data_IF_771004203203
#
_entry.id   IF_771004203203
#
_cell.length_a   1.000
_cell.length_b   1.000
_cell.length_c   1.000
_cell.angle_alpha   90.00
_cell.angle_beta   90.00
_cell.angle_gamma   90.00
#
_symmetry.space_group_name_H-M   'P 1'
#
loop_
_entity.id
_entity.type
_entity.pdbx_description
1 polymer ?
#
# COMPACT_ATOMS: atom_id res chain seq x y z
N UNK A 1 45.83 54.19 -39.77
CA UNK A 1 44.75 53.21 -39.66
C UNK A 1 44.20 52.12 -39.92
N UNK A 2 43.50 50.98 -38.97
CA UNK A 2 43.57 49.88 -39.85
C UNK A 2 42.13 49.78 -40.12
N UNK A 3 41.73 50.20 -41.30
CA UNK A 3 40.35 49.75 -42.02
C UNK A 3 39.59 47.91 -41.02
N UNK A 4 39.25 47.68 -40.34
CA UNK A 4 38.39 46.33 -39.89
C UNK A 4 37.11 46.10 -41.33
N UNK A 5 37.27 45.06 -41.95
CA UNK A 5 36.57 44.74 -42.87
C UNK A 5 35.30 44.05 -42.20
N UNK A 6 34.05 44.77 -42.42
CA UNK A 6 32.41 45.20 -42.50
C UNK A 6 32.49 43.30 -42.36
N UNK A 7 32.75 42.61 -42.84
CA UNK A 7 32.09 41.32 -42.69
C UNK A 7 32.40 40.49 -41.22
N UNK A 8 33.52 41.04 -40.64
CA UNK A 8 34.12 40.67 -39.12
C UNK A 8 32.99 41.18 -38.15
N UNK A 9 32.40 42.39 -38.22
CA UNK A 9 31.67 42.77 -37.38
C UNK A 9 30.11 42.07 -37.22
N UNK A 10 29.65 41.57 -38.78
CA UNK A 10 28.90 40.59 -39.24
C UNK A 10 28.54 39.24 -38.03
N UNK A 11 29.89 38.81 -38.21
CA UNK A 11 29.74 37.45 -37.86
C UNK A 11 30.27 37.49 -35.97
N UNK A 12 30.94 38.30 -35.57
CA UNK A 12 30.44 38.76 -33.95
C UNK A 12 29.19 39.08 -33.35
N UNK A 13 28.56 39.86 -34.30
CA UNK A 13 27.23 39.58 -33.86
C UNK A 13 26.34 39.09 -33.79
N UNK A 14 26.55 38.30 -34.73
CA UNK A 14 25.54 37.09 -35.14
C UNK A 14 26.06 36.00 -33.71
N UNK A 15 27.36 35.23 -33.91
CA UNK A 15 27.67 34.93 -32.31
C UNK A 15 27.02 35.08 -31.32
N UNK A 16 27.25 36.59 -30.80
CA UNK A 16 26.81 37.13 -29.35
C UNK A 16 25.47 36.73 -29.68
N UNK A 17 24.45 36.67 -30.34
CA UNK A 17 23.07 36.70 -30.30
C UNK A 17 22.47 34.95 -30.11
N UNK A 18 23.42 34.49 -30.94
CA UNK A 18 23.41 32.83 -30.76
C UNK A 18 23.55 32.56 -28.89
N UNK A 19 24.81 32.98 -28.80
CA UNK A 19 25.28 33.09 -27.62
C UNK A 19 24.25 33.17 -26.56
N UNK A 20 23.34 34.56 -26.27
CA UNK A 20 22.50 34.90 -25.91
C UNK A 20 20.92 33.95 -25.97
N UNK A 21 20.32 33.31 -27.36
CA UNK A 21 19.83 32.39 -27.28
C UNK A 21 19.88 31.52 -26.64
N UNK A 22 21.01 30.79 -26.53
CA UNK A 22 21.65 29.18 -25.76
C UNK A 22 22.05 29.42 -24.33
N UNK A 23 22.21 30.62 -23.70
CA UNK A 23 21.75 30.90 -22.67
C UNK A 23 20.55 30.84 -22.36
N UNK A 24 19.62 31.55 -22.71
CA UNK A 24 18.25 31.69 -22.77
C UNK A 24 17.16 30.00 -22.40
N UNK A 25 17.96 29.62 -23.44
CA UNK A 25 17.48 28.08 -23.65
C UNK A 25 17.68 27.13 -22.11
N UNK A 26 18.77 27.08 -21.92
CA UNK A 26 19.95 26.49 -20.77
C UNK A 26 19.20 27.50 -19.45
N UNK A 27 19.13 28.45 -19.07
CA UNK A 27 18.13 28.58 -18.05
C UNK A 27 16.69 28.33 -17.88
N UNK A 28 16.26 28.22 -19.00
CA UNK A 28 14.76 27.72 -19.08
C UNK A 28 14.55 26.17 -18.67
N UNK A 29 15.62 25.39 -19.47
CA UNK A 29 15.57 23.95 -18.99
C UNK A 29 16.14 23.82 -17.43
N UNK A 30 16.67 24.90 -16.62
CA UNK A 30 17.01 24.60 -15.43
C UNK A 30 15.95 24.88 -14.49
N UNK A 31 15.41 26.23 -15.10
CA UNK A 31 14.01 26.69 -14.17
C UNK A 31 12.60 25.58 -14.43
N UNK A 32 12.61 24.63 -15.50
CA UNK A 32 11.59 23.72 -15.75
C UNK A 32 12.27 22.61 -14.98
N UNK A 33 13.47 21.93 -14.63
CA UNK A 33 13.93 21.19 -14.01
C UNK A 33 13.79 21.49 -12.17
N UNK A 34 14.43 22.91 -11.92
CA UNK A 34 13.62 23.06 -10.64
C UNK A 34 12.10 22.89 -10.44
N UNK A 35 11.64 23.53 -11.23
CA UNK A 35 10.04 23.29 -11.02
C UNK A 35 9.77 22.13 -10.40
N UNK A 36 10.32 21.24 -11.68
CA UNK A 36 9.85 19.62 -11.22
C UNK A 36 10.42 18.91 -10.13
N UNK A 37 11.73 19.29 -9.74
CA UNK A 37 12.48 18.97 -8.57
C UNK A 37 11.49 19.38 -7.16
N UNK A 38 10.82 20.64 -7.10
CA UNK A 38 10.40 21.22 -6.49
C UNK A 38 8.87 20.50 -6.33
N UNK A 39 8.54 20.51 -7.18
CA UNK A 39 7.05 20.06 -6.93
C UNK A 39 6.74 18.16 -6.59
N UNK A 40 8.44 17.50 -7.13
CA UNK A 40 8.44 15.82 -6.69
C UNK A 40 8.95 16.11 -4.87
N UNK A 41 10.08 17.00 -4.60
CA UNK A 41 10.56 17.21 -3.45
C UNK A 41 9.05 17.55 -2.28
N UNK A 42 8.48 18.96 -2.70
CA UNK A 42 7.46 19.26 -1.81
C UNK A 42 6.22 18.29 -1.77
N UNK A 43 5.32 17.83 -2.78
CA UNK A 43 5.10 16.35 -2.69
C UNK A 43 5.49 15.46 -1.71
N UNK A 44 6.74 14.90 -1.88
CA UNK A 44 7.55 14.03 -1.24
C UNK A 44 7.65 14.24 0.17
N UNK A 45 8.05 15.25 0.63
CA UNK A 45 8.08 16.04 2.26
C UNK A 45 6.96 15.99 2.65
N UNK A 46 5.94 16.58 1.43
CA UNK A 46 4.43 16.74 2.53
C UNK A 46 3.72 15.45 2.53
N UNK A 47 4.06 14.47 2.01
CA UNK A 47 4.09 12.84 1.72
C UNK A 47 4.36 12.50 3.13
N UNK A 48 6.05 12.79 3.35
CA UNK A 48 6.28 12.58 4.48
C UNK A 48 5.93 12.58 6.04
N UNK A 49 5.61 14.04 6.10
CA UNK A 49 5.23 14.70 6.91
C UNK A 49 3.90 14.26 7.09
N UNK A 50 3.23 14.27 6.23
CA UNK A 50 1.82 14.18 6.47
C UNK A 50 1.92 12.02 7.24
N UNK A 51 2.45 11.83 6.52
CA UNK A 51 3.68 10.41 6.56
C UNK A 51 3.68 10.14 8.30
N UNK A 52 4.67 11.41 8.74
CA UNK A 52 4.76 11.43 10.14
C UNK A 52 4.09 11.81 10.92
N UNK A 53 2.73 12.16 10.44
CA UNK A 53 1.48 11.95 11.52
C UNK A 53 0.57 10.97 11.42
N UNK A 54 1.54 9.73 10.75
CA UNK A 54 1.03 8.34 11.08
C UNK A 54 1.19 8.36 12.50
N UNK A 55 0.04 7.49 13.25
CA UNK A 55 -0.29 7.78 14.62
C UNK A 55 0.72 6.96 15.36
N UNK A 56 0.98 7.00 16.54
CA UNK A 56 2.42 6.71 17.68
C UNK A 56 2.57 5.04 17.49
N UNK A 57 1.39 4.37 16.94
CA UNK A 57 1.77 2.76 17.22
C UNK A 57 2.70 2.49 16.49
N UNK A 58 3.58 2.97 15.69
CA UNK A 58 5.22 2.79 14.75
C UNK A 58 5.85 2.65 15.95
N UNK A 59 5.68 2.93 17.18
CA UNK A 59 6.79 3.17 18.53
C UNK A 59 6.45 1.53 19.54
N UNK A 60 5.52 1.30 19.21
CA UNK A 60 4.65 0.04 20.03
C UNK A 60 5.81 -1.43 19.73
N UNK A 61 6.77 -1.63 19.48
CA UNK A 61 6.87 -3.13 19.61
C UNK A 61 7.21 -3.99 20.71
N UNK A 62 6.80 -4.51 21.35
CA UNK A 62 6.97 -5.37 22.34
C UNK A 62 7.10 -6.74 22.22
N UNK A 63 8.27 -7.83 22.61
CA UNK A 63 8.58 -8.66 21.90
C UNK A 63 7.79 -10.20 22.43
N UNK A 64 7.24 -9.79 23.17
CA UNK A 64 6.46 -11.34 24.17
C UNK A 64 4.74 -11.15 23.93
N UNK A 65 4.01 -10.75 23.14
CA UNK A 65 2.48 -10.53 23.06
C UNK A 65 2.05 -11.52 21.72
N UNK A 66 1.26 -12.31 22.40
CA UNK A 66 0.12 -13.07 21.28
C UNK A 66 -0.80 -11.74 20.80
N UNK A 67 -0.22 -11.28 19.92
CA UNK A 67 -0.80 -10.28 19.10
C UNK A 67 -2.27 -10.27 18.50
N UNK A 68 -3.00 -9.68 19.79
CA UNK A 68 -4.53 -9.25 19.79
C UNK A 68 -4.19 -7.97 19.14
N UNK A 69 -4.15 -7.83 17.89
CA UNK A 69 -4.50 -6.71 16.95
C UNK A 69 -5.97 -5.57 17.23
N UNK A 70 -5.59 -4.15 18.18
CA UNK A 70 -6.78 -3.42 18.21
C UNK A 70 -7.43 -3.04 16.58
N UNK A 71 -8.78 -3.29 16.46
CA UNK A 71 -9.04 -3.68 14.85
C UNK A 71 -9.53 -2.45 14.58
N UNK A 72 -9.56 -1.06 15.96
CA UNK A 72 -10.03 0.55 15.63
C UNK A 72 -8.89 1.27 14.42
N UNK A 73 -7.60 0.76 14.51
CA UNK A 73 -6.39 1.44 13.72
C UNK A 73 -6.75 0.89 12.19
N UNK A 74 -6.85 -0.20 11.80
CA UNK A 74 -6.97 -0.65 10.44
C UNK A 74 -8.61 -0.26 10.31
N UNK A 75 -9.85 0.23 10.81
CA UNK A 75 -10.87 0.23 10.64
C UNK A 75 -10.69 1.96 9.83
N UNK A 76 -9.95 2.92 11.21
CA UNK A 76 -9.80 3.97 10.93
C UNK A 76 -8.89 4.57 9.40
N UNK A 77 -7.91 3.42 9.59
CA UNK A 77 -6.76 3.62 7.80
C UNK A 77 -8.07 2.98 6.67
N UNK A 78 -9.48 2.07 6.68
CA UNK A 78 -10.27 1.38 5.65
C UNK A 78 -10.71 3.00 5.33
N UNK A 79 -11.30 3.45 6.32
CA UNK A 79 -12.11 4.67 6.25
C UNK A 79 -12.08 5.74 5.47
N UNK A 80 -10.55 6.29 6.04
CA UNK A 80 -10.04 7.57 5.48
C UNK A 80 -9.39 7.14 3.60
N UNK A 81 -9.26 5.46 3.69
CA UNK A 81 -8.84 5.26 2.16
C UNK A 81 -10.30 5.30 1.37
N UNK A 82 -11.76 5.04 2.45
CA UNK A 82 -12.66 4.96 1.55
C UNK A 82 -12.84 6.40 0.82
N UNK A 83 -12.29 7.36 1.76
CA UNK A 83 -12.87 8.84 1.31
C UNK A 83 -11.67 9.01 -0.02
N UNK A 84 -10.61 8.50 -0.34
CA UNK A 84 -10.00 8.80 -1.15
C UNK A 84 -10.22 8.55 -2.86
N UNK A 85 -9.79 9.30 -3.90
CA UNK A 85 -9.75 8.17 -5.47
C UNK A 85 -9.11 6.85 -5.43
N UNK A 86 -9.38 6.15 -6.52
CA UNK A 86 -8.61 4.64 -6.67
C UNK A 86 -7.66 5.39 -6.69
N UNK A 87 -6.91 6.03 -7.72
CA UNK A 87 -5.48 6.69 -8.28
C UNK A 87 -4.31 6.26 -6.33
N UNK A 88 -5.40 7.37 -5.65
CA UNK A 88 -4.93 7.68 -4.81
C UNK A 88 -4.86 6.39 -3.24
N UNK A 89 -5.79 5.71 -3.45
CA UNK A 89 -5.65 4.52 -2.33
C UNK A 89 -4.59 3.43 -2.80
N UNK A 90 -4.73 3.23 -4.22
CA UNK A 90 -3.61 2.49 -4.72
C UNK A 90 -2.19 2.67 -4.77
N UNK A 91 -1.83 4.35 -4.67
CA UNK A 91 -0.44 4.41 -4.04
C UNK A 91 -0.46 4.63 -3.01
N UNK A 92 -1.75 4.28 -2.12
CA UNK A 92 -0.81 4.46 -0.36
C UNK A 92 -0.87 2.61 0.05
N UNK A 93 -1.71 1.83 -0.59
CA UNK A 93 -1.18 0.58 -0.91
C UNK A 93 0.19 0.40 -1.07
N UNK A 94 0.29 0.83 -1.92
CA UNK A 94 2.04 0.40 -2.77
C UNK A 94 3.13 0.99 -1.75
N UNK A 95 2.94 2.06 -1.40
CA UNK A 95 3.48 2.74 0.08
C UNK A 95 3.71 1.83 1.38
N UNK A 96 2.57 1.12 1.42
CA UNK A 96 2.60 0.26 2.36
C UNK A 96 3.18 -1.02 1.99
N UNK A 97 3.08 -1.57 1.15
CA UNK A 97 4.16 -2.19 1.06
C UNK A 97 5.46 -2.32 0.71
N UNK A 98 5.97 -1.39 0.11
CA UNK A 98 7.20 -1.02 0.17
C UNK A 98 7.82 -0.65 1.84
N UNK A 99 6.75 0.25 2.33
CA UNK A 99 7.45 0.20 4.14
C UNK A 99 7.68 -1.34 4.72
N UNK A 100 6.55 -2.42 4.56
CA UNK A 100 6.75 -3.86 4.96
C UNK A 100 7.67 -4.01 4.30
N UNK A 101 7.99 -4.17 2.91
CA UNK A 101 9.78 -4.41 2.79
C UNK A 101 10.81 -4.06 3.02
N UNK A 102 10.62 -2.93 2.97
CA UNK A 102 11.73 -2.06 3.77
C UNK A 102 11.86 -2.82 5.47
N UNK A 103 10.76 -3.13 6.42
CA UNK A 103 10.84 -3.58 7.47
C UNK A 103 11.24 -4.65 7.77
N UNK A 104 10.83 -5.37 6.80
CA UNK A 104 11.61 -6.99 6.81
C UNK A 104 12.54 -7.21 6.72
N UNK A 105 13.73 -5.68 5.75
CA UNK A 105 15.02 -6.35 5.56
C UNK A 105 16.37 -6.33 7.05
N UNK A 106 15.15 -5.72 8.44
CA UNK A 106 16.01 -6.14 9.55
C UNK A 106 16.11 -7.36 9.66
N UNK A 107 17.42 -8.14 10.03
CA UNK A 107 17.83 -9.68 10.17
C UNK A 107 17.07 -9.79 11.20
N UNK A 108 16.17 -10.31 11.73
CA UNK A 108 15.35 -10.51 13.18
C UNK A 108 14.30 -11.36 12.49
N UNK A 109 14.17 -12.84 13.36
CA UNK A 109 13.21 -13.18 13.66
C UNK A 109 11.61 -12.66 13.78
N UNK A 110 10.52 -12.44 13.37
CA UNK A 110 9.47 -12.07 13.41
C UNK A 110 8.89 -11.08 12.94
N UNK A 111 9.61 -9.45 12.62
CA UNK A 111 9.07 -8.80 12.73
C UNK A 111 8.15 -8.35 11.00
N UNK A 112 8.52 -9.81 9.90
CA UNK A 112 7.69 -9.21 8.89
C UNK A 112 6.42 -9.65 9.25
N UNK A 113 5.85 -10.31 10.44
CA UNK A 113 4.37 -10.83 10.51
C UNK A 113 3.28 -9.42 10.54
N UNK A 114 4.00 -8.93 11.50
CA UNK A 114 3.20 -8.16 11.97
C UNK A 114 2.53 -6.90 11.18
N UNK A 115 3.67 -6.35 10.54
CA UNK A 115 3.10 -5.54 9.59
C UNK A 115 2.28 -5.72 8.81
N UNK A 116 3.08 -7.06 7.51
CA UNK A 116 2.16 -7.67 6.78
C UNK A 116 0.45 -8.01 6.97
N UNK A 117 0.44 -8.53 8.15
CA UNK A 117 -0.90 -8.87 8.89
C UNK A 117 -1.87 -7.21 8.63
N UNK A 118 -1.57 -6.08 9.35
CA UNK A 118 -2.11 -5.33 9.17
C UNK A 118 -2.47 -4.55 7.60
N UNK A 119 -1.26 -4.85 6.75
CA UNK A 119 -1.72 -4.29 4.99
C UNK A 119 -3.35 -5.65 4.91
N UNK A 120 -2.84 -7.12 4.95
CA UNK A 120 -3.72 -7.78 4.99
C UNK A 120 -5.44 -8.04 5.54
N UNK A 121 -5.60 -7.32 6.77
CA UNK A 121 -6.30 -7.28 7.36
C UNK A 121 -6.99 -6.33 6.63
N UNK A 122 -6.47 -4.70 6.42
CA UNK A 122 -6.87 -3.63 5.61
C UNK A 122 -7.50 -4.00 4.45
N UNK A 123 -6.90 -4.77 3.40
CA UNK A 123 -7.67 -4.76 2.01
C UNK A 123 -9.07 -6.02 2.26
N UNK A 124 -9.38 -6.93 3.59
CA UNK A 124 -10.63 -6.72 4.33
C UNK A 124 -11.61 -6.06 4.49
N UNK A 125 -11.26 -5.36 5.25
CA UNK A 125 -11.57 -4.21 5.16
C UNK A 125 -12.41 -3.12 4.58
N UNK A 126 -11.81 -3.17 3.70
CA UNK A 126 -11.53 -2.16 2.65
C UNK A 126 -12.52 -2.80 1.19
N UNK A 127 -12.76 -3.58 1.32
CA UNK A 127 -13.74 -4.56 -0.09
C UNK A 127 -14.52 -5.18 0.68
N UNK A 128 -15.36 -5.46 0.17
CA UNK A 128 -16.72 -6.48 0.76
C UNK A 128 -16.64 -7.76 0.18
N UNK A 129 -15.53 -8.54 1.19
CA UNK A 129 -15.16 -9.44 0.96
C UNK A 129 -16.05 -11.07 1.84
N UNK A 130 -15.96 -12.32 1.04
CA UNK A 130 -17.51 -12.96 1.29
C UNK A 130 -16.16 -14.02 2.63
N UNK A 131 -17.46 -14.37 3.54
CA UNK A 131 -16.40 -15.23 4.48
C UNK A 131 -16.52 -17.13 3.85
N UNK A 132 -17.47 -17.06 3.20
CA UNK A 132 -17.11 -18.22 2.34
C UNK A 132 -16.60 -18.42 0.39
N UNK A 133 -15.65 -18.56 0.06
CA UNK A 133 -15.41 -18.52 -1.40
C UNK A 133 -15.06 -19.73 -1.94
N UNK A 134 -15.74 -19.99 -3.00
CA UNK A 134 -14.89 -21.23 -3.69
C UNK A 134 -13.44 -21.52 -4.21
N UNK A 135 -13.09 -22.78 -3.58
CA UNK A 135 -11.45 -22.61 -2.94
C UNK A 135 -10.61 -22.33 -4.79
N UNK A 136 -11.75 -22.94 -5.94
CA UNK A 136 -10.95 -23.04 -7.24
C UNK A 136 -10.87 -21.69 -7.70
N UNK A 137 -12.00 -20.65 -7.40
CA UNK A 137 -11.64 -19.12 -7.66
C UNK A 137 -10.97 -18.26 -6.85
N UNK A 138 -10.65 -18.93 -5.75
CA UNK A 138 -10.11 -18.06 -4.26
C UNK A 138 -8.18 -17.74 -5.56
N UNK A 139 -7.58 -16.69 -5.00
CA UNK A 139 -6.07 -16.70 -5.18
C UNK A 139 -5.85 -16.32 -3.83
N UNK A 140 -4.07 -17.16 -3.74
CA UNK A 140 -3.65 -16.73 -2.42
C UNK A 140 -2.33 -15.68 -3.10
N UNK A 141 -2.40 -14.71 -2.18
CA UNK A 141 -1.58 -13.63 -2.22
C UNK A 141 -0.30 -13.79 -1.09
N UNK A 142 -0.06 -14.64 -0.50
CA UNK A 142 1.05 -14.89 0.09
C UNK A 142 0.92 -16.55 0.88
N UNK A 143 2.13 -16.45 2.39
CA UNK A 143 1.79 -17.84 3.07
C UNK A 143 0.77 -17.69 3.83
N UNK A 144 -0.41 -16.78 3.97
CA UNK A 144 -1.15 -16.84 5.02
C UNK A 144 -1.75 -18.18 5.13
N UNK A 145 -1.49 -18.83 6.08
CA UNK A 145 -2.63 -19.99 6.65
C UNK A 145 -3.84 -19.50 7.17
N UNK A 146 -4.75 -19.82 6.29
CA UNK A 146 -6.23 -19.25 6.84
C UNK A 146 -6.74 -20.33 7.84
N UNK A 147 -6.54 -20.29 8.90
CA UNK A 147 -6.85 -21.17 10.38
C UNK A 147 -7.55 -20.55 10.81
N UNK A 148 -8.71 -21.47 10.93
CA UNK A 148 -10.43 -20.98 11.83
C UNK A 148 -10.02 -21.35 13.15
N UNK A 149 -10.30 -20.53 14.06
CA UNK A 149 -10.11 -20.93 16.16
C UNK A 149 -11.68 -21.80 15.43
N UNK A 150 -11.82 -22.73 15.88
CA UNK A 150 -13.22 -23.46 16.40
C UNK A 150 -13.50 -22.78 17.90
N UNK A 151 -15.06 -23.03 18.31
CA UNK A 151 -14.99 -23.28 19.88
C UNK A 151 -13.97 -23.98 20.82
N UNK A 152 -13.58 -25.14 20.45
CA UNK A 152 -12.57 -26.12 21.27
C UNK A 152 -11.20 -25.35 21.16
N UNK A 153 -10.50 -24.20 20.42
CA UNK A 153 -9.80 -23.97 20.18
C UNK A 153 -8.73 -24.60 19.44
N UNK A 154 -9.17 -25.36 18.87
CA UNK A 154 -8.60 -25.87 17.42
C UNK A 154 -8.50 -25.50 16.48
N UNK A 155 -7.28 -24.82 16.09
CA UNK A 155 -6.80 -24.01 14.11
C UNK A 155 -6.86 -25.63 13.68
N UNK A 156 -7.80 -24.94 12.65
CA UNK A 156 -8.09 -25.79 11.76
C UNK A 156 -7.69 -24.98 10.44
N UNK A 157 -6.80 -25.92 9.55
CA UNK A 157 -6.66 -24.71 8.15
C UNK A 157 -8.41 -25.02 7.69
N UNK A 158 -8.15 -23.51 7.11
CA UNK A 158 -9.72 -24.05 6.30
C UNK A 158 -10.18 -24.50 4.51
N UNK A 159 -10.32 -25.06 5.28
CA UNK A 159 -10.72 -26.47 3.50
C UNK A 159 -11.72 -27.09 3.80
N UNK A 160 -13.13 -26.58 4.18
CA UNK A 160 -14.54 -27.24 4.30
C UNK A 160 -14.98 -27.51 2.84
N UNK A 161 -15.60 -28.62 3.36
CA UNK A 161 -16.39 -29.22 1.85
C UNK A 161 -17.71 -29.10 2.31
N UNK A 162 -18.45 -28.31 1.42
CA UNK A 162 -19.85 -28.39 1.45
C UNK A 162 -20.69 -29.30 1.00
N UNK A 163 -21.77 -29.30 1.28
CA UNK A 163 -22.39 -31.00 1.18
C UNK A 163 -22.81 -31.12 -0.24
N UNK A 164 -22.81 -29.99 -1.17
CA UNK A 164 -22.80 -30.38 -2.19
C UNK A 164 -21.37 -30.93 -3.07
N UNK A 165 -20.11 -31.09 -1.89
CA UNK A 165 -19.16 -31.50 -2.54
C UNK A 165 -17.95 -30.55 -2.72
N UNK A 166 -18.46 -29.27 -2.91
CA UNK A 166 -17.50 -28.10 -3.41
C UNK A 166 -15.88 -27.88 -2.17
N UNK A 167 -15.43 -27.43 -2.31
CA UNK A 167 -14.62 -27.07 -1.44
C UNK A 167 -14.40 -25.38 -1.08
N UNK A 168 -14.63 -25.00 -0.18
CA UNK A 168 -14.46 -23.48 0.24
C UNK A 168 -13.63 -23.05 1.13
N UNK A 169 -13.28 -22.06 0.55
CA UNK A 169 -12.54 -21.57 1.96
C UNK A 169 -12.34 -19.83 2.34
N UNK A 170 -12.19 -19.70 3.35
CA UNK A 170 -12.23 -18.25 4.43
C UNK A 170 -12.03 -16.81 3.43
N UNK A 171 -12.37 -16.30 2.89
CA UNK A 171 -11.99 -15.01 2.15
C UNK A 171 -11.63 -14.29 3.27
N UNK A 172 -12.52 -13.75 4.22
CA UNK A 172 -12.27 -12.85 5.43
C UNK A 172 -11.27 -12.68 6.38
N UNK A 173 -11.18 -14.01 6.50
CA UNK A 173 -9.88 -14.29 7.48
C UNK A 173 -9.16 -13.32 7.45
N UNK A 174 -8.27 -12.46 8.90
CA UNK A 174 -8.93 -12.94 10.14
C UNK A 174 -10.81 -12.33 10.71
N UNK A 175 -11.43 -11.80 9.68
CA UNK A 175 -12.51 -11.04 9.92
C UNK A 175 -13.45 -11.92 9.87
N UNK A 176 -14.38 -11.56 10.76
CA UNK A 176 -15.73 -12.25 10.58
C UNK A 176 -16.44 -11.47 11.24
N UNK A 177 -18.26 -11.84 10.79
CA UNK A 177 -19.39 -10.98 11.09
C UNK A 177 -19.67 -11.79 12.59
N UNK A 178 -19.61 -10.83 13.54
CA UNK A 178 -20.94 -10.59 15.02
C UNK A 178 -21.72 -9.67 14.65
N UNK A 179 -23.29 -10.14 14.99
CA UNK A 179 -23.81 -8.90 15.19
C UNK A 179 -23.64 -7.74 14.21
N UNK A 180 -23.54 -8.08 12.92
CA UNK A 180 -23.14 -7.75 11.57
C UNK A 180 -22.26 -6.12 11.37
N UNK A 181 -21.22 -6.98 12.63
CA UNK A 181 -19.85 -6.16 12.72
C UNK A 181 -18.65 -6.91 12.37
N UNK A 182 -17.78 -6.72 11.72
CA UNK A 182 -16.61 -6.98 11.69
C UNK A 182 -15.87 -6.67 12.59
N UNK A 183 -15.50 -8.29 13.36
CA UNK A 183 -14.35 -8.24 14.42
C UNK A 183 -13.27 -9.58 14.16
N UNK A 184 -12.19 -9.16 14.78
CA UNK A 184 -11.34 -10.04 14.60
C UNK A 184 -10.88 -10.85 15.46
N UNK A 185 -11.30 -12.41 15.04
CA UNK A 185 -11.61 -13.43 15.25
C UNK A 185 -10.33 -14.44 16.05
N UNK A 186 -9.44 -14.07 15.87
CA UNK A 186 -8.38 -15.14 15.97
C UNK A 186 -6.96 -14.24 15.81
N UNK A 187 -5.64 -14.23 16.18
CA UNK A 187 -4.27 -14.29 16.46
C UNK A 187 -4.05 -13.96 14.70
N UNK A 188 -3.00 -13.48 14.34
CA UNK A 188 -2.22 -13.37 13.19
C UNK A 188 -0.78 -13.76 13.10
N UNK A 189 -0.87 -14.65 13.36
CA UNK A 189 0.57 -16.01 13.56
C UNK A 189 0.59 -16.89 12.54
N UNK A 190 -0.38 -16.68 11.55
CA UNK A 190 -1.01 -18.16 10.69
C UNK A 190 0.29 -17.69 9.20
N UNK A 191 1.69 -16.91 9.22
CA UNK A 191 2.08 -16.43 8.14
C UNK A 191 3.02 -17.55 7.73
N UNK A 192 3.22 -18.24 6.78
CA UNK A 192 4.04 -19.06 5.97
C UNK A 192 4.39 -19.50 4.27
N UNK A 193 5.16 -19.16 4.10
CA UNK A 193 5.62 -19.12 2.95
C UNK A 193 5.78 -17.96 1.84
N UNK A 194 5.62 -17.60 0.37
CA UNK A 194 6.08 -16.51 0.03
C UNK A 194 5.66 -14.94 0.36
N UNK A 195 6.75 -14.22 0.13
CA UNK A 195 6.32 -13.10 0.90
C UNK A 195 4.75 -12.57 0.46
N UNK A 196 3.95 -11.86 1.47
CA UNK A 196 3.06 -11.15 1.05
C UNK A 196 2.50 -10.03 -0.26
N UNK A 197 1.83 -10.19 -1.44
CA UNK A 197 1.62 -9.01 -2.02
C UNK A 197 0.35 -8.56 -1.99
N UNK A 198 0.45 -8.01 -1.33
CA UNK A 198 -1.17 -6.62 -1.11
C UNK A 198 -1.06 -5.67 -2.23
N UNK A 199 -0.18 -5.82 -3.41
CA UNK A 199 -0.15 -4.95 -4.45
C UNK A 199 -1.36 -5.89 -5.03
N UNK A 200 -1.05 -7.35 -5.49
CA UNK A 200 -1.92 -8.41 -6.39
C UNK A 200 -3.09 -8.33 -5.34
N UNK A 201 -3.29 -8.80 -4.19
CA UNK A 201 -4.53 -9.05 -3.34
C UNK A 201 -5.72 -7.93 -3.63
N UNK A 202 -5.31 -6.61 -3.54
CA UNK A 202 -5.61 -5.22 -4.23
C UNK A 202 -6.49 -4.97 -5.75
N UNK A 203 -5.54 -5.70 -6.73
CA UNK A 203 -5.98 -5.89 -8.04
C UNK A 203 -7.13 -6.91 -8.30
N UNK A 204 -6.90 -7.72 -7.67
CA UNK A 204 -7.64 -9.13 -7.61
C UNK A 204 -9.20 -8.92 -6.79
N UNK A 205 -9.32 -8.38 -5.14
CA UNK A 205 -9.83 -7.72 -4.81
C UNK A 205 -10.75 -6.54 -5.59
N UNK A 206 -10.45 -5.90 -6.16
CA UNK A 206 -10.80 -4.63 -7.20
C UNK A 206 -11.75 -4.70 -8.15
N UNK A 207 -11.33 -6.50 -9.00
CA UNK A 207 -12.00 -7.03 -9.94
C UNK A 207 -13.07 -8.01 -9.52
N UNK A 208 -13.34 -8.60 -8.42
CA UNK A 208 -14.12 -9.17 -7.68
C UNK A 208 -15.19 -9.03 -7.01
N UNK A 209 -14.65 -8.35 -5.92
CA UNK A 209 -15.42 -7.24 -5.04
C UNK A 209 -15.79 -5.84 -4.85
N UNK A 210 -17.16 -5.67 -4.64
CA UNK A 210 -17.25 -3.68 -4.29
C UNK A 210 -16.44 -3.01 -3.12
N UNK A 211 -16.21 -2.13 -3.11
CA UNK A 211 -15.57 -1.18 -2.15
C UNK A 211 -16.59 -1.55 -0.72
N UNK A 212 -16.34 -1.84 0.46
CA UNK A 212 -17.25 -1.15 1.20
C UNK A 212 -18.15 0.14 1.49
N UNK A 213 -18.66 0.49 2.17
CA UNK A 213 -19.09 1.71 2.35
C UNK A 213 -18.58 2.29 3.88
N UNK A 214 -18.83 3.32 4.39
CA UNK A 214 -18.09 4.10 5.27
C UNK A 214 -18.79 3.66 6.28
N UNK A 215 -20.02 3.33 6.33
CA UNK A 215 -21.55 3.13 7.55
C UNK A 215 -20.98 1.56 7.74
N UNK A 216 -20.69 0.70 6.59
CA UNK A 216 -20.33 -0.57 7.15
C UNK A 216 -19.29 -0.64 7.91
N UNK A 217 -18.25 0.06 8.01
CA UNK A 217 -17.27 0.26 9.17
C UNK A 217 -17.38 0.96 10.34
N UNK A 218 -18.71 1.82 10.71
CA UNK A 218 -19.10 2.11 11.95
C UNK A 218 -19.35 1.10 12.55
#
# INVERSE_FOLDING_TARGET
>A
MKIIPKNKCHLIRRSRYLAKRVLLVLVLILLLLLVTHLRLVVSTIQFFYKMGQFPPWLNMISEDAVETYPLNEEKQIARLLLEQTEQDRRRMIAVYQVYIEILSWKPGPGSESSSASKLFVLLRLLFNVPEEYPRDEARFFGGWIILRVHEDEILTMDASTREDGNMIVNLLWPLVYEDEQLVLQGTIFAYRGFPYDGMGEYDYFASHFLLRSVDELK
#
